data_IF_421643836237
#
_entry.id   IF_421643836237
#
_cell.length_a   1.000
_cell.length_b   1.000
_cell.length_c   1.000
_cell.angle_alpha   90.00
_cell.angle_beta   90.00
_cell.angle_gamma   90.00
#
_symmetry.space_group_name_H-M   'P 1'
#
loop_
_entity.id
_entity.type
_entity.pdbx_description
1 polymer ?
#
# COMPACT_ATOMS: atom_id res chain seq x y z
N UNK A 1 -20.55 27.28 -0.02
CA UNK A 1 -21.86 26.91 0.65
C UNK A 1 -21.92 28.56 1.15
N UNK A 2 -22.94 29.03 1.74
CA UNK A 2 -23.00 30.12 1.92
C UNK A 2 -24.17 30.20 3.86
N UNK A 3 -24.39 29.01 3.84
CA UNK A 3 -25.23 28.63 5.78
C UNK A 3 -25.21 27.09 5.58
N UNK A 4 -25.16 26.98 6.97
CA UNK A 4 -25.44 25.57 7.18
C UNK A 4 -26.25 25.35 8.71
N UNK A 5 -27.04 24.98 8.54
CA UNK A 5 -28.13 24.83 9.82
C UNK A 5 -27.67 23.68 10.60
N UNK A 6 -27.27 22.88 10.54
CA UNK A 6 -26.56 21.60 11.61
C UNK A 6 -25.75 22.37 12.50
N UNK A 7 -24.41 23.27 11.65
CA UNK A 7 -23.51 23.66 12.72
C UNK A 7 -24.10 25.50 13.19
N UNK A 8 -25.29 25.76 12.51
CA UNK A 8 -25.66 27.37 13.31
C UNK A 8 -24.94 28.07 12.13
N UNK A 9 -24.80 27.96 11.04
CA UNK A 9 -23.72 28.69 10.43
C UNK A 9 -24.36 29.43 9.36
N UNK A 10 -25.02 31.35 10.03
CA UNK A 10 -26.05 31.63 9.32
C UNK A 10 -25.68 32.67 7.68
N UNK A 11 -24.54 32.57 8.18
CA UNK A 11 -23.42 33.94 6.97
C UNK A 11 -22.24 33.49 6.85
N UNK A 12 -21.78 33.12 4.87
CA UNK A 12 -20.14 33.28 5.03
C UNK A 12 -20.00 34.24 3.97
N UNK A 13 -18.74 35.04 4.27
CA UNK A 13 -18.17 35.83 3.15
C UNK A 13 -17.18 35.69 2.63
N UNK A 14 -16.90 35.60 1.44
CA UNK A 14 -15.47 35.35 0.68
C UNK A 14 -14.45 35.85 -0.32
N UNK A 15 -13.44 35.98 0.06
CA UNK A 15 -12.59 36.80 -0.85
C UNK A 15 -12.78 36.05 -2.15
N UNK A 16 -11.72 36.63 -3.36
CA UNK A 16 -11.47 36.50 -4.84
C UNK A 16 -10.98 35.04 -5.02
N UNK A 17 -10.43 34.10 -4.39
CA UNK A 17 -10.07 32.78 -3.89
C UNK A 17 -11.00 31.91 -3.59
N UNK A 18 -12.42 32.31 -3.02
CA UNK A 18 -13.19 31.65 -3.00
C UNK A 18 -12.99 31.00 -1.24
N UNK A 19 -12.07 31.49 -0.95
CA UNK A 19 -11.51 31.45 0.70
C UNK A 19 -12.34 32.23 1.75
N UNK A 20 -13.15 31.52 2.61
CA UNK A 20 -13.98 32.66 3.76
C UNK A 20 -13.14 33.39 4.91
N UNK A 21 -13.47 34.60 4.53
CA UNK A 21 -13.30 36.00 5.22
C UNK A 21 -13.54 36.23 6.72
N UNK A 22 -15.26 35.81 7.02
CA UNK A 22 -15.68 36.07 7.91
C UNK A 22 -17.11 34.75 7.76
N UNK A 23 -16.90 34.13 8.45
CA UNK A 23 -18.08 32.63 9.20
C UNK A 23 -18.76 33.21 10.42
N UNK A 24 -20.36 33.45 10.35
CA UNK A 24 -21.14 33.82 11.15
C UNK A 24 -21.74 32.86 11.83
N UNK A 25 -21.59 32.02 13.00
CA UNK A 25 -22.21 31.10 14.23
C UNK A 25 -22.32 31.49 15.29
N UNK A 26 -24.05 31.50 15.24
CA UNK A 26 -24.71 31.82 16.41
C UNK A 26 -25.02 33.09 16.30
N UNK A 27 -24.57 34.06 15.69
CA UNK A 27 -24.33 35.25 15.94
C UNK A 27 -23.35 36.21 16.04
N UNK A 28 -22.57 35.30 16.75
CA UNK A 28 -20.61 35.48 16.48
C UNK A 28 -20.11 35.25 15.54
N UNK A 29 -18.89 36.33 15.09
CA UNK A 29 -18.10 36.11 14.08
C UNK A 29 -16.61 35.45 14.05
N UNK A 30 -16.23 34.46 13.42
CA UNK A 30 -14.74 34.09 12.89
C UNK A 30 -13.89 34.84 11.69
N UNK A 31 -13.08 35.28 11.82
CA UNK A 31 -12.57 36.55 10.84
C UNK A 31 -11.49 35.83 10.52
N UNK A 32 -11.18 36.00 9.03
CA UNK A 32 -9.95 35.17 8.36
C UNK A 32 -9.41 36.12 7.75
N UNK A 33 -7.65 36.24 7.96
CA UNK A 33 -6.71 36.99 6.53
C UNK A 33 -5.84 36.17 5.80
N UNK A 34 -5.35 36.27 4.59
CA UNK A 34 -4.94 34.94 3.92
C UNK A 34 -4.02 35.96 2.89
N UNK A 35 -2.87 35.26 2.59
CA UNK A 35 -1.67 35.76 1.62
C UNK A 35 -2.34 35.99 -0.10
N UNK A 36 -2.02 36.47 -0.37
CA UNK A 36 -2.53 36.15 -2.53
C UNK A 36 -2.28 34.59 -2.82
N UNK A 37 -1.58 33.97 -2.18
CA UNK A 37 -1.48 32.68 -2.12
C UNK A 37 -2.55 31.64 -1.86
N UNK A 38 -3.14 32.35 -0.91
CA UNK A 38 -4.30 31.66 -0.29
C UNK A 38 -3.98 30.70 1.22
N UNK A 39 -2.65 31.51 1.65
CA UNK A 39 -2.20 30.96 3.06
C UNK A 39 -2.85 31.25 4.03
N UNK A 40 -3.17 31.04 5.23
CA UNK A 40 -4.28 31.91 6.12
C UNK A 40 -2.97 32.32 7.21
N UNK A 41 -2.93 33.53 7.26
CA UNK A 41 -1.84 34.60 8.18
C UNK A 41 -2.70 34.68 9.63
N UNK A 42 -3.94 34.78 9.42
CA UNK A 42 -4.40 35.31 10.84
C UNK A 42 -5.97 34.61 10.73
N UNK A 43 -6.25 34.34 12.02
CA UNK A 43 -7.84 34.39 12.39
C UNK A 43 -8.18 34.85 13.68
N UNK A 44 -9.63 35.65 13.72
CA UNK A 44 -9.96 35.97 14.63
C UNK A 44 -10.91 35.67 15.17
N UNK A 45 -11.70 35.39 16.63
CA UNK A 45 -12.43 34.63 17.08
C UNK A 45 -12.96 35.44 18.30
N UNK A 46 -13.93 36.08 18.55
CA UNK A 46 -14.26 37.50 19.37
C UNK A 46 -13.02 38.19 19.84
N UNK A 47 -12.59 38.24 20.83
CA UNK A 47 -11.51 38.79 21.18
C UNK A 47 -9.91 38.57 21.54
N UNK A 48 -9.51 36.94 20.88
CA UNK A 48 -8.69 36.41 20.66
C UNK A 48 -8.34 36.47 18.98
N UNK A 49 -6.84 36.36 18.76
CA UNK A 49 -6.19 36.63 17.39
C UNK A 49 -4.93 35.96 17.80
N UNK A 50 -5.23 34.97 16.39
CA UNK A 50 -4.34 34.10 16.18
C UNK A 50 -3.62 34.45 15.17
N UNK A 51 -2.54 34.58 15.03
CA UNK A 51 -1.37 35.07 14.31
C UNK A 51 -0.24 33.91 13.63
N UNK A 52 -0.34 33.39 12.48
CA UNK A 52 0.53 32.42 11.62
C UNK A 52 1.09 32.26 11.00
N UNK A 53 2.66 32.65 12.06
CA UNK A 53 4.02 33.34 11.19
C UNK A 53 4.90 31.75 11.00
N UNK A 54 4.88 31.23 9.71
CA UNK A 54 5.56 29.83 9.29
C UNK A 54 4.73 28.51 10.04
N UNK A 55 6.20 28.54 10.93
CA UNK A 55 5.78 27.07 12.25
C UNK A 55 5.64 27.90 13.60
N UNK A 56 4.94 29.31 13.59
CA UNK A 56 5.34 30.11 15.12
C UNK A 56 3.78 30.12 15.10
N UNK A 57 3.12 29.82 16.04
CA UNK A 57 1.38 30.23 16.16
C UNK A 57 1.31 31.25 17.57
N UNK A 58 1.02 32.42 17.06
CA UNK A 58 0.73 33.50 18.47
C UNK A 58 -0.60 33.94 18.59
N UNK A 59 -1.30 33.82 20.03
CA UNK A 59 -2.41 34.39 19.91
C UNK A 59 -2.06 35.63 20.91
N UNK A 60 -2.91 36.62 20.48
CA UNK A 60 -2.66 38.35 20.83
C UNK A 60 -1.61 38.80 20.95
N UNK A 61 -0.26 38.55 20.05
CA UNK A 61 0.81 38.90 20.33
C UNK A 61 2.19 37.63 21.16
N UNK A 62 0.91 36.62 21.66
CA UNK A 62 2.15 35.52 22.87
C UNK A 62 2.42 34.53 21.82
N UNK A 63 3.50 33.69 21.80
CA UNK A 63 3.78 32.88 21.20
C UNK A 63 3.49 31.60 22.04
N UNK A 64 2.36 31.43 21.11
CA UNK A 64 1.97 29.77 22.51
C UNK A 64 2.61 28.78 21.51
N UNK A 65 3.57 28.02 20.96
CA UNK A 65 4.50 26.96 19.77
C UNK A 65 4.79 27.99 18.72
N UNK A 66 5.93 26.66 18.25
CA UNK A 66 6.55 26.27 17.16
C UNK A 66 6.77 25.18 16.50
N UNK A 67 6.58 24.60 15.64
CA UNK A 67 6.38 23.65 15.16
C UNK A 67 8.20 23.11 14.46
N UNK A 68 8.31 21.69 14.75
CA UNK A 68 9.50 21.12 14.14
C UNK A 68 9.24 19.81 12.83
N UNK A 69 10.48 18.59 12.67
CA UNK A 69 9.98 17.78 12.31
C UNK A 69 9.72 16.48 13.39
N UNK A 70 9.60 16.52 14.71
CA UNK A 70 9.14 15.44 15.70
C UNK A 70 8.28 15.71 16.23
N UNK A 71 7.42 17.11 16.42
CA UNK A 71 6.57 17.81 16.81
C UNK A 71 6.74 19.06 17.01
N UNK A 72 6.59 19.76 18.41
CA UNK A 72 7.09 21.00 18.97
C UNK A 72 7.46 21.60 19.77
N UNK A 73 7.81 23.19 19.86
CA UNK A 73 8.18 23.40 21.64
C UNK A 73 7.49 24.28 21.71
N UNK A 74 6.96 24.39 23.21
CA UNK A 74 5.98 25.09 24.03
C UNK A 74 7.02 25.83 24.95
N UNK A 75 6.54 27.31 24.61
CA UNK A 75 7.39 27.62 26.33
C UNK A 75 6.46 28.51 27.18
N UNK A 76 7.17 28.41 28.09
CA UNK A 76 7.06 28.46 29.47
C UNK A 76 6.79 29.94 29.73
N UNK A 77 5.55 30.79 30.02
CA UNK A 77 5.15 31.79 30.10
C UNK A 77 6.42 33.26 28.93
N UNK A 78 5.27 34.11 28.63
CA UNK A 78 5.98 35.21 27.80
C UNK A 78 7.56 35.84 28.36
N UNK A 79 8.34 35.84 27.63
CA UNK A 79 9.70 35.81 27.78
C UNK A 79 10.60 37.57 27.46
N UNK A 80 10.54 37.12 29.28
CA UNK A 80 11.28 38.90 29.29
C UNK A 80 13.12 38.31 29.20
N UNK A 81 13.73 37.82 28.22
CA UNK A 81 15.09 37.62 28.10
C UNK A 81 15.19 36.36 27.52
N UNK A 82 14.74 34.93 27.80
CA UNK A 82 15.11 33.61 27.61
C UNK A 82 14.28 32.98 27.46
N UNK A 83 14.14 31.95 26.14
CA UNK A 83 13.13 30.90 25.68
C UNK A 83 13.10 29.61 26.40
N UNK A 84 12.27 29.95 27.66
CA UNK A 84 12.14 28.60 28.18
C UNK A 84 11.03 28.22 27.76
N UNK A 85 11.12 26.71 28.28
CA UNK A 85 9.77 25.78 27.85
C UNK A 85 10.13 24.35 27.90
N UNK A 86 9.15 23.34 26.81
CA UNK A 86 9.48 22.23 26.57
C UNK A 86 9.57 21.34 25.34
N UNK A 87 10.14 20.69 24.87
CA UNK A 87 9.98 19.94 23.86
C UNK A 87 9.09 19.21 24.05
N UNK A 88 8.22 19.30 22.84
CA UNK A 88 6.76 17.99 22.83
C UNK A 88 7.42 17.20 21.64
N UNK A 89 7.23 16.09 21.72
CA UNK A 89 7.34 15.31 20.83
C UNK A 89 6.09 14.57 20.39
N UNK A 90 6.00 13.96 18.96
CA UNK A 90 4.97 13.24 18.22
C UNK A 90 4.75 11.85 17.74
N UNK A 91 3.97 11.26 18.53
CA UNK A 91 3.85 9.78 17.18
C UNK A 91 2.56 9.67 16.66
N UNK A 92 3.17 9.84 15.32
CA UNK A 92 2.30 9.80 14.09
C UNK A 92 2.00 8.52 13.03
N UNK A 93 1.01 8.25 12.78
CA UNK A 93 0.12 6.97 12.21
C UNK A 93 0.74 7.06 10.84
N UNK A 94 0.32 6.27 10.03
CA UNK A 94 1.00 5.39 8.51
C UNK A 94 0.77 6.79 7.70
N UNK A 95 -0.19 7.85 8.05
CA UNK A 95 -0.39 8.98 6.91
C UNK A 95 -0.09 10.35 7.31
N UNK A 96 0.93 10.20 8.63
CA UNK A 96 1.05 11.17 9.48
C UNK A 96 0.00 11.67 10.69
N UNK A 97 -1.40 11.44 10.94
CA UNK A 97 -2.36 12.21 11.79
C UNK A 97 -1.55 12.16 13.58
N UNK A 98 -1.12 12.82 14.12
CA UNK A 98 -0.82 12.94 15.32
C UNK A 98 -2.05 11.64 16.51
N UNK A 99 -1.15 10.68 16.80
CA UNK A 99 -1.49 9.75 17.73
C UNK A 99 -1.54 10.38 18.92
N UNK A 100 -0.23 10.74 19.70
CA UNK A 100 0.18 10.81 21.16
C UNK A 100 1.29 11.96 20.56
N UNK A 101 1.45 12.83 21.69
CA UNK A 101 1.35 14.24 22.05
C UNK A 101 2.58 13.98 23.53
N UNK A 102 3.89 13.72 24.17
CA UNK A 102 4.62 13.78 25.42
C UNK A 102 6.05 14.12 25.23
N UNK A 103 6.49 14.25 26.80
CA UNK A 103 7.50 15.69 26.87
C UNK A 103 8.17 14.34 28.14
N UNK A 104 9.43 14.48 28.03
CA UNK A 104 10.25 14.10 28.67
C UNK A 104 10.63 15.11 29.68
N UNK A 105 9.42 15.14 30.95
CA UNK A 105 9.52 16.88 31.53
C UNK A 105 10.48 16.38 33.17
N UNK A 106 10.72 15.29 33.13
CA UNK A 106 11.84 14.78 34.21
C UNK A 106 13.02 14.97 34.03
N UNK A 107 13.48 14.47 32.36
CA UNK A 107 15.01 14.75 31.79
C UNK A 107 15.12 13.17 32.10
N UNK A 108 14.78 12.03 32.86
CA UNK A 108 15.46 11.04 32.50
C UNK A 108 15.84 9.96 31.65
N UNK A 109 15.18 10.68 30.45
CA UNK A 109 15.66 10.37 29.18
C UNK A 109 14.59 9.22 29.14
N UNK A 110 13.71 8.76 29.83
CA UNK A 110 12.38 7.75 29.98
C UNK A 110 10.85 8.49 29.79
N UNK A 111 9.67 7.75 29.31
CA UNK A 111 8.57 8.74 29.28
C UNK A 111 7.73 7.95 30.15
N UNK A 112 6.99 8.31 31.19
CA UNK A 112 6.27 7.66 31.80
C UNK A 112 4.52 8.46 31.82
N UNK A 113 4.11 6.99 31.19
CA UNK A 113 2.48 7.51 30.45
C UNK A 113 1.52 7.99 31.19
N UNK A 114 2.25 7.94 32.96
CA UNK A 114 0.77 8.13 33.83
C UNK A 114 0.93 9.62 34.13
N UNK A 115 2.15 10.39 33.84
CA UNK A 115 3.00 11.87 34.25
C UNK A 115 3.18 12.63 32.73
N UNK A 116 3.85 12.01 31.92
CA UNK A 116 4.32 12.80 31.18
C UNK A 116 3.57 12.41 29.86
N UNK A 117 3.06 11.56 29.07
CA UNK A 117 1.86 12.00 28.43
C UNK A 117 1.02 13.46 27.91
N UNK A 118 0.71 14.50 27.47
CA UNK A 118 0.41 15.43 27.03
C UNK A 118 -1.15 15.51 26.25
N UNK A 119 -1.10 14.54 25.42
CA UNK A 119 -2.36 14.12 24.56
C UNK A 119 -2.69 13.35 23.81
N UNK A 120 -3.46 12.64 23.74
CA UNK A 120 -3.88 11.17 22.98
C UNK A 120 -4.97 11.83 21.74
N UNK A 121 -4.85 10.88 20.92
CA UNK A 121 -5.72 11.70 19.78
C UNK A 121 -6.34 10.43 18.83
N UNK A 122 -7.56 9.84 18.85
CA UNK A 122 -8.12 8.96 18.27
C UNK A 122 -8.68 9.01 17.56
N UNK A 123 -8.94 8.91 15.87
CA UNK A 123 -9.49 8.88 14.72
C UNK A 123 -10.33 7.78 14.52
N UNK A 124 -12.09 8.06 14.17
CA UNK A 124 -12.24 7.32 12.97
C UNK A 124 -11.53 7.70 11.36
N UNK A 125 -12.05 6.45 10.81
CA UNK A 125 -11.07 6.72 9.26
C UNK A 125 -11.77 7.71 8.44
N UNK A 126 -12.40 8.98 8.70
CA UNK A 126 -12.73 9.96 7.95
C UNK A 126 -12.41 11.33 9.05
N UNK A 127 -11.88 10.74 10.13
CA UNK A 127 -10.88 11.86 10.74
C UNK A 127 -11.49 12.43 12.02
N UNK A 128 -12.86 11.49 12.42
CA UNK A 128 -13.81 12.47 13.33
C UNK A 128 -12.79 11.61 14.74
N UNK A 129 -12.67 12.47 15.64
CA UNK A 129 -11.44 12.24 16.62
C UNK A 129 -12.77 11.68 17.55
N UNK A 130 -12.24 10.64 18.56
CA UNK A 130 -12.83 9.82 19.53
C UNK A 130 -13.11 10.47 20.38
N UNK A 131 -14.70 10.54 21.17
CA UNK A 131 -14.66 11.35 22.47
C UNK A 131 -15.11 10.18 23.51
N UNK A 132 -14.94 10.20 24.82
CA UNK A 132 -15.42 9.61 26.17
C UNK A 132 -14.29 9.01 26.51
N UNK A 133 -12.75 9.21 26.28
CA UNK A 133 -11.77 8.17 27.22
C UNK A 133 -10.66 9.68 26.63
N UNK A 134 -9.42 9.18 27.73
CA UNK A 134 -8.27 9.52 26.54
C UNK A 134 -8.03 10.94 26.65
N UNK A 135 -9.11 11.92 27.61
CA UNK A 135 -9.23 13.05 27.27
C UNK A 135 -8.48 14.26 28.09
N UNK A 136 -7.43 13.71 28.58
CA UNK A 136 -6.17 14.31 29.58
C UNK A 136 -5.44 15.27 28.38
N UNK A 137 -5.63 16.63 28.54
CA UNK A 137 -4.51 17.44 27.99
C UNK A 137 -3.46 18.38 28.82
N UNK A 138 -2.40 17.84 28.93
CA UNK A 138 -1.42 18.67 29.75
C UNK A 138 -0.81 19.59 29.22
N UNK A 139 -1.03 20.89 29.28
CA UNK A 139 -0.30 22.26 28.41
C UNK A 139 -1.16 22.66 27.82
N UNK A 140 -0.58 23.21 26.66
CA UNK A 140 -1.33 24.03 25.60
C UNK A 140 -1.82 22.68 24.59
N UNK A 141 -3.12 22.84 24.45
CA UNK A 141 -4.22 21.99 23.55
C UNK A 141 -3.37 22.07 21.79
N UNK A 142 -3.28 21.23 21.74
CA UNK A 142 -2.57 21.73 19.92
C UNK A 142 -3.68 20.86 19.24
N UNK A 143 -4.37 22.33 18.39
CA UNK A 143 -5.15 21.66 17.45
C UNK A 143 -5.02 22.14 16.23
N UNK A 144 -3.38 21.77 16.38
CA UNK A 144 -2.91 22.26 14.78
C UNK A 144 -1.75 20.82 14.11
N UNK A 145 -2.35 21.01 13.15
CA UNK A 145 -1.32 19.79 12.61
C UNK A 145 -1.64 18.27 12.70
N UNK A 146 -3.22 18.05 13.37
CA UNK A 146 -3.65 16.80 13.94
C UNK A 146 -4.62 15.81 12.91
N UNK A 147 -5.02 15.90 12.52
CA UNK A 147 -5.62 15.11 10.72
C UNK A 147 -5.08 15.87 9.59
N UNK A 148 -4.63 14.73 8.82
CA UNK A 148 -3.75 15.73 7.76
C UNK A 148 -3.36 16.29 7.84
N UNK A 149 -2.68 16.16 9.14
CA UNK A 149 -1.33 17.80 9.26
C UNK A 149 -2.37 19.10 9.26
N UNK A 150 -3.57 19.35 9.31
CA UNK A 150 -4.59 20.35 9.33
C UNK A 150 -4.92 20.87 10.65
N UNK A 151 -5.25 22.19 11.03
CA UNK A 151 -5.08 22.52 11.81
C UNK A 151 -7.07 22.02 12.45
N UNK A 152 -7.64 21.66 13.34
CA UNK A 152 -8.90 21.45 13.72
C UNK A 152 -9.63 22.91 14.61
N UNK A 153 -10.64 23.38 13.81
CA UNK A 153 -11.48 24.97 14.16
C UNK A 153 -12.51 24.18 14.97
N UNK A 154 -12.48 24.39 15.95
CA UNK A 154 -13.81 23.90 17.09
C UNK A 154 -14.33 25.12 17.38
N UNK A 155 -13.91 26.25 16.93
CA UNK A 155 -14.40 27.51 17.63
C UNK A 155 -15.62 27.50 17.36
N UNK A 156 -16.70 28.02 18.37
CA UNK A 156 -18.46 28.61 18.06
C UNK A 156 -19.00 27.35 17.80
N UNK A 157 -18.51 26.03 17.71
CA UNK A 157 -19.15 24.47 16.97
C UNK A 157 -18.66 24.40 16.13
N UNK A 158 -17.81 25.01 15.15
CA UNK A 158 -17.40 24.80 13.49
C UNK A 158 -16.74 23.72 13.45
N UNK A 159 -16.22 22.81 14.39
CA UNK A 159 -15.17 21.44 14.34
C UNK A 159 -15.35 20.73 12.99
N UNK A 160 -14.84 21.67 11.99
CA UNK A 160 -14.20 21.15 10.68
C UNK A 160 -12.40 21.48 10.83
N UNK A 161 -11.96 20.66 9.96
CA UNK A 161 -10.46 21.07 9.39
C UNK A 161 -10.36 21.93 8.37
N UNK A 162 -9.06 22.75 8.73
CA UNK A 162 -9.24 23.90 8.24
C UNK A 162 -8.03 23.47 6.84
N UNK A 163 -8.21 23.05 5.08
CA UNK A 163 -7.43 22.85 4.79
C UNK A 163 -7.67 24.25 3.44
N UNK A 164 -6.66 24.38 2.88
CA UNK A 164 -6.23 25.59 2.68
C UNK A 164 -6.97 25.98 1.27
N UNK A 165 -7.67 24.91 0.70
CA UNK A 165 -8.60 25.64 -0.12
C UNK A 165 -10.47 25.31 0.37
N UNK A 166 -10.27 24.32 1.39
CA UNK A 166 -11.42 23.94 1.56
C UNK A 166 -11.86 23.59 3.32
N UNK A 167 -12.80 24.21 4.03
CA UNK A 167 -12.74 23.50 5.13
C UNK A 167 -13.11 21.98 5.03
N UNK A 168 -13.20 20.75 5.56
CA UNK A 168 -13.43 19.15 5.41
C UNK A 168 -14.46 19.11 7.14
N UNK A 169 -15.23 18.85 7.10
CA UNK A 169 -16.08 18.36 7.94
C UNK A 169 -16.05 16.53 8.37
N UNK A 170 -15.51 16.10 9.46
CA UNK A 170 -15.15 14.88 9.88
C UNK A 170 -16.24 14.54 10.37
N UNK A 171 -17.09 14.97 10.48
CA UNK A 171 -18.57 14.04 11.16
C UNK A 171 -18.85 13.74 10.04
N UNK A 172 -19.40 14.15 8.98
CA UNK A 172 -19.88 13.81 7.34
C UNK A 172 -19.02 13.04 6.85
N UNK A 173 -17.62 13.44 6.44
CA UNK A 173 -16.73 12.87 6.04
C UNK A 173 -16.73 13.65 4.33
N UNK A 174 -16.63 14.83 3.83
CA UNK A 174 -17.33 15.74 2.90
C UNK A 174 -16.76 17.46 3.16
N UNK A 175 -16.07 17.33 2.32
CA UNK A 175 -15.63 19.47 1.87
C UNK A 175 -16.70 19.67 1.81
N UNK A 176 -16.81 21.16 2.17
CA UNK A 176 -17.50 21.89 2.16
C UNK A 176 -17.92 22.97 0.63
N UNK A 177 -16.81 22.94 -0.17
CA UNK A 177 -16.53 23.57 -1.37
C UNK A 177 -15.80 22.39 -2.33
N UNK A 178 -16.38 23.10 -3.62
CA UNK A 178 -16.05 21.99 -4.93
C UNK A 178 -14.58 22.10 -4.73
N UNK A 179 -13.81 21.04 -5.38
CA UNK A 179 -12.86 20.84 -5.90
C UNK A 179 -12.84 21.68 -7.13
N UNK A 180 -11.01 22.73 -6.81
CA UNK A 180 -10.55 23.50 -8.33
C UNK A 180 -10.15 22.98 -8.94
N UNK A 181 -9.78 21.52 -8.74
CA UNK A 181 -9.80 21.08 -9.92
C UNK A 181 -10.70 19.44 -10.32
N UNK A 182 -11.82 19.86 -9.65
CA UNK A 182 -13.18 18.68 -9.88
C UNK A 182 -12.69 18.16 -11.33
N UNK A 183 -11.95 18.84 -12.32
CA UNK A 183 -12.29 18.22 -13.62
C UNK A 183 -11.38 17.49 -14.01
N UNK A 184 -10.13 17.02 -13.00
CA UNK A 184 -8.99 16.07 -13.59
C UNK A 184 -9.90 15.17 -12.85
N UNK A 185 -11.08 14.70 -12.00
CA UNK A 185 -11.62 13.39 -11.03
C UNK A 185 -13.47 13.22 -11.55
N UNK A 186 -13.33 13.30 -12.66
CA UNK A 186 -14.64 12.88 -13.16
C UNK A 186 -15.26 12.00 -12.57
N UNK A 187 -14.82 10.79 -12.14
CA UNK A 187 -15.51 9.65 -11.32
C UNK A 187 -15.82 9.91 -9.95
N UNK A 188 -14.90 11.17 -9.47
CA UNK A 188 -15.21 11.53 -8.13
C UNK A 188 -16.72 12.78 -7.53
N UNK A 189 -17.08 12.43 -6.98
CA UNK A 189 -17.83 13.71 -6.33
C UNK A 189 -17.12 14.84 -5.85
N UNK A 190 -17.47 16.24 -6.46
CA UNK A 190 -16.54 16.93 -5.95
C UNK A 190 -16.22 17.81 -5.11
N UNK A 191 -17.22 17.00 -4.01
CA UNK A 191 -16.73 17.25 -2.44
C UNK A 191 -16.39 16.21 -1.85
N UNK A 192 -15.80 14.67 -1.96
CA UNK A 192 -15.23 13.51 -1.89
C UNK A 192 -14.02 14.12 -1.04
N UNK A 193 -13.69 13.59 0.50
CA UNK A 193 -12.51 13.42 0.79
C UNK A 193 -12.17 12.03 -0.03
N UNK A 194 -10.62 12.13 0.26
CA UNK A 194 -9.89 11.39 -0.32
C UNK A 194 -10.21 10.04 -0.96
N UNK A 195 -11.14 10.18 -1.83
CA UNK A 195 -11.94 9.70 -3.37
C UNK A 195 -12.69 8.00 -2.56
N UNK A 196 -12.93 8.88 -1.01
CA UNK A 196 -13.72 7.72 0.10
C UNK A 196 -12.82 6.77 0.39
N UNK A 197 -11.32 6.89 0.11
CA UNK A 197 -10.60 5.97 0.81
C UNK A 197 -9.42 6.79 1.53
N UNK A 198 -10.18 7.06 2.76
CA UNK A 198 -9.04 7.75 3.90
C UNK A 198 -7.79 7.07 5.16
N UNK A 199 -8.33 5.40 4.65
CA UNK A 199 -6.91 5.00 5.03
C UNK A 199 -5.79 4.43 4.00
N UNK A 200 -6.12 5.03 2.97
CA UNK A 200 -4.99 4.73 1.78
C UNK A 200 -4.35 6.06 1.31
N UNK A 201 -5.75 7.19 0.83
CA UNK A 201 -5.35 8.68 0.82
C UNK A 201 -5.12 9.65 1.64
N UNK A 202 -4.68 10.62 1.36
CA UNK A 202 -4.42 11.94 2.18
C UNK A 202 -4.72 12.92 1.33
N UNK A 203 -5.26 14.22 2.02
CA UNK A 203 -5.48 15.52 1.10
C UNK A 203 -4.45 16.19 1.01
N UNK A 204 -3.77 16.85 -0.13
CA UNK A 204 -2.44 17.45 0.23
C UNK A 204 -3.01 19.39 0.85
N UNK A 205 -3.66 19.90 0.16
CA UNK A 205 -4.73 21.26 0.24
C UNK A 205 -5.69 21.00 0.27
N UNK A 206 -6.55 20.30 0.51
CA UNK A 206 -8.04 19.81 0.27
C UNK A 206 -8.13 20.35 -1.47
N UNK A 207 -7.53 20.26 -2.14
CA UNK A 207 -7.51 19.93 -3.61
C UNK A 207 -6.93 18.82 -4.65
N UNK A 208 -6.36 18.17 -4.06
CA UNK A 208 -5.39 17.23 -4.62
C UNK A 208 -5.06 15.81 -3.53
N UNK A 209 -5.16 14.86 -4.11
CA UNK A 209 -4.66 13.61 -3.20
C UNK A 209 -3.32 13.04 -3.40
N UNK A 210 -2.67 12.86 -2.03
CA UNK A 210 -2.01 12.13 -1.87
C UNK A 210 -2.06 10.69 -2.09
N UNK A 211 -1.00 10.15 -3.59
CA UNK A 211 -1.36 8.76 -3.29
C UNK A 211 0.22 7.99 -3.31
N UNK A 212 0.76 8.68 -2.87
CA UNK A 212 2.36 8.13 -2.88
C UNK A 212 2.13 6.73 -1.82
N UNK A 213 1.66 6.42 -0.58
CA UNK A 213 1.33 5.43 -0.18
C UNK A 213 1.39 4.24 -1.50
N UNK A 214 -0.18 4.31 -2.13
CA UNK A 214 -0.53 3.47 -3.16
C UNK A 214 0.68 3.17 -4.25
N UNK A 215 1.28 3.99 -4.32
CA UNK A 215 2.03 3.93 -5.22
C UNK A 215 3.39 3.36 -4.82
N UNK A 216 4.14 3.53 -3.54
CA UNK A 216 5.23 2.53 -2.80
C UNK A 216 4.98 1.24 -2.78
N UNK A 217 3.47 1.12 -2.64
CA UNK A 217 2.67 -0.36 -2.39
C UNK A 217 2.77 -1.33 -3.69
N UNK A 218 2.59 -0.76 -4.86
CA UNK A 218 2.75 -1.40 -6.12
C UNK A 218 3.96 -1.07 -6.58
N UNK A 219 4.80 -0.12 -6.38
CA UNK A 219 5.98 0.14 -6.78
C UNK A 219 6.96 -1.25 -6.34
N UNK A 220 7.12 -1.84 -5.02
CA UNK A 220 7.45 -2.78 -4.33
C UNK A 220 6.89 -4.07 -4.90
N UNK A 221 5.96 -4.40 -5.54
CA UNK A 221 5.44 -5.32 -6.24
C UNK A 221 5.73 -5.42 -7.18
N UNK A 222 5.75 -4.42 -7.65
CA UNK A 222 6.57 -4.43 -9.61
C UNK A 222 7.79 -4.19 -9.34
N UNK A 223 8.82 -4.21 -8.34
CA UNK A 223 9.86 -4.32 -8.39
C UNK A 223 10.45 -5.94 -8.01
N UNK A 224 9.00 -6.56 -7.66
CA UNK A 224 9.67 -7.81 -7.06
C UNK A 224 9.04 -8.72 -8.29
N UNK A 225 8.26 -8.33 -9.42
CA UNK A 225 8.23 -9.00 -10.45
C UNK A 225 8.89 -9.21 -11.26
N UNK A 226 9.37 -7.52 -11.93
CA UNK A 226 10.30 -6.86 -12.74
C UNK A 226 11.87 -7.88 -12.68
N UNK A 227 12.22 -8.30 -10.90
CA UNK A 227 13.88 -8.73 -10.52
C UNK A 227 13.24 -10.33 -11.00
N UNK A 228 12.18 -10.94 -10.53
CA UNK A 228 12.11 -12.29 -10.81
C UNK A 228 11.91 -12.64 -12.31
N UNK A 229 11.16 -11.95 -12.82
CA UNK A 229 10.74 -12.06 -14.32
C UNK A 229 12.55 -11.68 -15.38
N UNK A 230 13.05 -10.62 -15.25
CA UNK A 230 14.61 -10.48 -15.42
C UNK A 230 15.54 -12.20 -15.14
N UNK A 231 15.43 -12.48 -13.51
CA UNK A 231 15.69 -13.58 -13.55
C UNK A 231 15.65 -14.84 -14.19
N UNK A 232 14.22 -14.83 -14.60
CA UNK A 232 13.92 -15.96 -15.77
C UNK A 232 13.96 -15.84 -16.96
N UNK A 233 14.02 -14.60 -17.45
CA UNK A 233 13.75 -14.47 -18.80
C UNK A 233 15.09 -14.07 -19.37
N UNK A 234 16.17 -13.61 -18.67
CA UNK A 234 17.40 -12.93 -19.17
C UNK A 234 18.04 -11.40 -19.46
N UNK A 235 16.61 -11.19 -19.54
CA UNK A 235 16.05 -9.59 -20.23
C UNK A 235 16.33 -8.52 -19.10
N UNK A 236 16.65 -7.19 -19.47
CA UNK A 236 17.08 -5.94 -18.42
C UNK A 236 15.86 -5.35 -18.56
N UNK A 237 14.37 -5.17 -18.02
CA UNK A 237 13.40 -4.10 -18.42
C UNK A 237 13.56 -3.17 -17.36
N UNK A 238 12.78 -1.97 -17.88
CA UNK A 238 12.75 -0.37 -17.79
C UNK A 238 10.73 -0.23 -17.64
N UNK A 239 10.80 0.65 -17.42
CA UNK A 239 9.12 1.53 -17.13
C UNK A 239 9.44 2.91 -17.90
N UNK A 240 8.78 2.67 -18.61
CA UNK A 240 8.49 3.75 -19.61
C UNK A 240 7.36 4.10 -20.31
N UNK A 241 6.37 5.71 -19.66
CA UNK A 241 5.31 5.72 -20.11
C UNK A 241 3.98 4.99 -19.46
N UNK A 242 4.39 4.72 -18.38
CA UNK A 242 3.61 3.29 -17.80
C UNK A 242 3.41 1.91 -18.25
N UNK A 243 4.74 1.65 -19.15
CA UNK A 243 4.52 0.40 -19.81
C UNK A 243 5.95 -0.24 -19.34
N UNK A 244 5.91 -1.61 -19.35
CA UNK A 244 7.05 -2.26 -19.00
C UNK A 244 7.62 -2.82 -20.89
N UNK A 245 8.81 -2.26 -20.56
CA UNK A 245 9.85 -2.50 -21.65
C UNK A 245 10.87 -3.17 -21.61
N UNK A 246 11.64 -3.83 -22.96
CA UNK A 246 12.71 -4.46 -22.49
C UNK A 246 14.01 -3.76 -23.52
N UNK A 247 15.46 -4.18 -23.19
CA UNK A 247 16.50 -3.58 -23.35
C UNK A 247 16.63 -3.55 -24.75
N UNK A 248 17.03 -3.25 -25.76
CA UNK A 248 17.46 -3.86 -26.94
C UNK A 248 18.54 -3.04 -27.97
N UNK A 249 19.33 -3.84 -28.76
CA UNK A 249 20.44 -3.25 -29.12
C UNK A 249 20.22 -2.62 -30.32
N UNK A 250 21.14 -1.83 -31.09
CA UNK A 250 20.88 -0.71 -32.17
C UNK A 250 20.31 -1.58 -33.75
N UNK A 251 20.21 -2.94 -33.09
CA UNK A 251 19.06 -3.61 -34.69
C UNK A 251 17.88 -3.41 -34.26
N UNK A 252 17.66 -3.29 -32.59
CA UNK A 252 15.93 -3.95 -32.24
C UNK A 252 15.95 -5.07 -31.58
N UNK A 253 17.42 -6.19 -31.57
CA UNK A 253 16.96 -7.21 -30.76
C UNK A 253 17.08 -7.16 -29.57
N UNK A 254 16.88 -7.97 -29.02
CA UNK A 254 16.63 -8.46 -27.59
C UNK A 254 18.39 -8.67 -26.72
N UNK A 255 18.90 -7.50 -25.72
CA UNK A 255 20.17 -8.00 -24.82
C UNK A 255 19.67 -8.94 -24.01
N UNK A 256 20.44 -9.69 -23.82
CA UNK A 256 20.24 -10.96 -23.05
C UNK A 256 21.82 -10.82 -22.36
N UNK A 257 21.07 -11.03 -20.68
CA UNK A 257 22.06 -11.46 -19.94
C UNK A 257 23.07 -12.41 -19.77
N UNK A 258 24.39 -12.54 -19.70
CA UNK A 258 24.74 -13.78 -19.84
C UNK A 258 25.53 -13.89 -18.42
N UNK A 259 25.73 -15.22 -18.31
CA UNK A 259 26.21 -16.09 -16.20
C UNK A 259 27.83 -15.54 -16.74
N UNK A 260 28.60 -16.09 -15.84
CA UNK A 260 29.74 -15.65 -15.90
C UNK A 260 30.67 -17.01 -16.87
N UNK A 261 30.10 -17.73 -16.87
CA UNK A 261 30.77 -19.19 -18.25
C UNK A 261 30.22 -18.20 -19.88
N UNK A 262 29.16 -17.46 -19.59
CA UNK A 262 29.40 -16.70 -21.20
C UNK A 262 27.48 -17.52 -21.53
N UNK A 263 27.06 -18.06 -20.47
CA UNK A 263 26.05 -18.49 -21.35
C UNK A 263 24.85 -17.97 -21.20
N UNK A 264 23.55 -17.96 -21.89
CA UNK A 264 22.49 -16.93 -21.54
C UNK A 264 21.85 -17.49 -19.93
N UNK A 265 21.47 -15.98 -19.70
CA UNK A 265 20.62 -16.17 -18.40
C UNK A 265 19.11 -16.26 -18.78
N UNK A 266 18.58 -17.71 -18.32
CA UNK A 266 16.90 -17.95 -17.97
C UNK A 266 16.99 -18.53 -19.27
N UNK A 267 14.98 -18.89 -19.30
CA UNK A 267 14.64 -19.05 -20.54
C UNK A 267 14.34 -18.78 -21.17
N UNK A 268 14.61 -19.23 -22.74
CA UNK A 268 14.75 -18.84 -23.92
C UNK A 268 13.38 -18.72 -23.94
N UNK A 269 12.46 -19.67 -23.47
CA UNK A 269 10.80 -20.01 -24.03
C UNK A 269 9.69 -18.81 -23.08
N UNK A 270 10.79 -18.58 -21.61
CA UNK A 270 9.95 -17.37 -21.13
C UNK A 270 10.11 -16.27 -21.70
N UNK A 271 11.60 -16.06 -22.58
CA UNK A 271 12.20 -14.78 -22.84
C UNK A 271 10.99 -14.72 -24.43
N UNK A 272 10.84 -15.65 -25.39
CA UNK A 272 9.64 -15.61 -26.55
C UNK A 272 8.74 -15.06 -25.57
N UNK A 273 8.02 -15.63 -24.70
CA UNK A 273 6.43 -15.59 -24.25
C UNK A 273 6.35 -14.28 -24.40
N UNK A 274 7.57 -13.45 -23.00
CA UNK A 274 7.24 -11.90 -22.61
C UNK A 274 7.32 -10.87 -23.40
N UNK A 275 8.68 -10.99 -24.25
CA UNK A 275 9.24 -10.57 -25.36
C UNK A 275 8.30 -10.10 -26.79
N UNK A 276 6.98 -11.77 -26.80
CA UNK A 276 5.82 -11.59 -27.95
C UNK A 276 4.85 -10.58 -27.25
N UNK A 277 4.33 -11.11 -25.72
CA UNK A 277 3.27 -9.89 -25.17
C UNK A 277 3.58 -8.51 -25.26
N UNK A 278 5.08 -8.27 -24.73
CA UNK A 278 5.23 -6.58 -24.81
C UNK A 278 5.63 -6.39 -25.95
N UNK A 279 5.45 -7.07 -27.51
CA UNK A 279 5.57 -6.34 -28.91
C UNK A 279 4.10 -6.31 -29.34
N UNK A 280 3.25 -6.83 -28.54
CA UNK A 280 1.48 -6.70 -28.83
C UNK A 280 1.37 -5.59 -29.25
N UNK A 281 0.35 -5.31 -29.83
CA UNK A 281 -0.55 -3.94 -30.02
C UNK A 281 -1.01 -3.50 -29.16
N UNK A 282 -1.89 -4.83 -28.67
CA UNK A 282 -3.38 -4.93 -27.50
C UNK A 282 -2.34 -4.19 -26.31
N UNK A 283 -2.99 -4.22 -25.32
CA UNK A 283 -2.59 -3.52 -24.16
C UNK A 283 -3.23 -4.73 -23.26
N UNK A 284 -2.98 -5.26 -21.87
CA UNK A 284 -3.57 -5.92 -20.93
C UNK A 284 -2.81 -5.08 -19.92
N UNK A 285 -3.55 -4.87 -18.61
CA UNK A 285 -3.36 -4.15 -17.72
C UNK A 285 -3.27 -5.37 -16.20
N UNK A 286 -1.37 -4.75 -15.68
CA UNK A 286 -1.51 -5.51 -14.63
C UNK A 286 -1.73 -4.95 -13.32
N UNK A 287 -2.53 -5.63 -12.66
CA UNK A 287 -3.06 -5.37 -11.06
C UNK A 287 -2.22 -5.71 -10.14
N UNK A 288 -2.73 -5.83 -8.73
CA UNK A 288 -1.63 -5.89 -7.37
C UNK A 288 -2.86 -6.30 -6.55
N UNK A 289 -3.35 -7.21 -6.01
CA UNK A 289 -4.57 -6.69 -5.12
C UNK A 289 -4.85 -8.32 -4.69
N UNK A 290 -5.83 -8.54 -3.21
CA UNK A 290 -6.40 -9.20 -2.90
C UNK A 290 -7.36 -10.43 -3.88
N UNK A 291 -7.15 -11.50 -4.22
CA UNK A 291 -7.99 -12.50 -5.50
C UNK A 291 -8.87 -13.35 -4.63
N UNK A 292 -10.27 -13.52 -4.87
CA UNK A 292 -10.60 -14.70 -3.98
C UNK A 292 -10.30 -16.17 -4.36
N UNK A 293 -10.00 -16.16 -5.32
CA UNK A 293 -9.61 -18.04 -5.81
C UNK A 293 -8.53 -17.69 -7.01
N UNK A 294 -7.27 -18.57 -6.32
CA UNK A 294 -5.96 -18.52 -6.55
C UNK A 294 -4.84 -17.53 -6.48
N UNK A 295 -3.85 -17.53 -7.00
CA UNK A 295 -2.54 -16.34 -7.04
C UNK A 295 -2.52 -15.14 -8.28
N UNK A 296 -3.21 -15.81 -9.33
CA UNK A 296 -2.83 -14.53 -10.34
C UNK A 296 -4.52 -15.20 -11.41
N UNK A 297 -4.95 -14.06 -12.02
CA UNK A 297 -6.06 -14.45 -12.50
C UNK A 297 -5.74 -13.47 -13.97
N UNK A 298 -6.37 -14.15 -14.92
CA UNK A 298 -6.89 -13.20 -16.10
C UNK A 298 -8.29 -12.59 -16.58
N UNK A 299 -8.68 -11.83 -16.68
CA UNK A 299 -10.19 -11.52 -17.02
C UNK A 299 -10.38 -10.44 -18.05
N UNK A 300 -11.61 -10.13 -18.79
CA UNK A 300 -11.82 -8.70 -19.77
C UNK A 300 -12.96 -8.28 -18.89
N UNK A 301 -12.91 -7.17 -19.40
CA UNK A 301 -14.07 -6.30 -18.74
C UNK A 301 -15.57 -6.15 -19.62
N UNK A 302 -16.18 -5.26 -19.54
CA UNK A 302 -17.16 -4.98 -20.08
C UNK A 302 -17.50 -4.39 -21.60
N UNK A 303 -16.16 -3.44 -21.50
CA UNK A 303 -15.93 -2.54 -21.94
C UNK A 303 -14.37 -2.72 -22.94
N UNK A 304 -14.44 -4.29 -23.39
CA UNK A 304 -13.34 -5.14 -23.72
C UNK A 304 -11.43 -4.87 -23.45
N UNK A 305 -11.80 -4.37 -22.11
CA UNK A 305 -10.11 -3.91 -21.51
C UNK A 305 -9.56 -5.63 -20.90
N UNK A 306 -8.54 -6.14 -21.16
CA UNK A 306 -8.35 -7.08 -20.51
C UNK A 306 -7.13 -6.51 -19.51
N UNK A 307 -7.58 -7.76 -18.14
CA UNK A 307 -6.22 -7.29 -17.18
C UNK A 307 -5.75 -8.63 -16.81
N UNK A 308 -4.24 -9.00 -15.92
CA UNK A 308 -3.93 -9.54 -15.15
C UNK A 308 -3.78 -9.25 -13.79
N UNK A 309 -4.61 -9.74 -12.78
CA UNK A 309 -4.55 -9.47 -11.28
C UNK A 309 -3.35 -10.74 -10.90
N UNK A 310 -2.60 -9.99 -9.90
CA UNK A 310 -1.51 -11.02 -9.31
C UNK A 310 -1.76 -10.34 -7.71
N UNK A 311 -2.24 -11.80 -6.79
CA UNK A 311 -2.25 -11.53 -5.43
C UNK A 311 -0.51 -11.75 -5.10
N UNK A 312 0.01 -10.34 -4.55
CA UNK A 312 1.23 -11.37 -3.99
C UNK A 312 1.17 -11.53 -2.59
N UNK A 313 -0.10 -11.98 -1.37
CA UNK A 313 0.36 -12.14 -0.10
C UNK A 313 0.39 -14.07 -0.67
N UNK A 314 -0.67 -14.57 -1.75
CA UNK A 314 -1.02 -15.98 -1.87
C UNK A 314 0.52 -16.40 -2.61
N UNK A 315 1.04 -15.60 -3.52
CA UNK A 315 2.41 -15.77 -4.38
C UNK A 315 2.97 -16.29 -3.41
N UNK A 316 3.66 -15.29 -2.50
CA UNK A 316 4.41 -15.41 -0.82
C UNK A 316 4.66 -16.80 -0.55
N UNK A 317 3.00 -16.63 0.00
CA UNK A 317 2.56 -18.37 0.66
C UNK A 317 2.91 -19.58 -0.22
N UNK A 318 3.00 -19.27 -1.42
CA UNK A 318 3.78 -20.43 -2.52
C UNK A 318 5.20 -21.00 -2.48
N UNK A 319 5.76 -19.56 -2.22
CA UNK A 319 7.22 -19.38 -2.68
C UNK A 319 7.49 -20.32 -0.75
N UNK A 320 7.28 -19.82 0.08
CA UNK A 320 7.37 -20.43 1.21
C UNK A 320 6.66 -21.73 1.59
N UNK A 321 5.56 -22.25 0.96
CA UNK A 321 5.31 -23.39 1.11
C UNK A 321 5.78 -24.50 0.30
N UNK A 322 6.81 -23.96 -0.74
CA UNK A 322 7.09 -25.01 -1.76
C UNK A 322 8.22 -25.74 -0.94
N UNK A 323 8.52 -27.21 -0.78
CA UNK A 323 9.10 -28.65 -0.27
C UNK A 323 10.82 -28.24 -0.79
N UNK A 324 11.01 -28.97 0.27
CA UNK A 324 12.47 -29.17 -0.13
C UNK A 324 12.92 -29.65 -0.98
N UNK A 325 13.85 -29.07 -1.51
CA UNK A 325 14.30 -29.83 -2.87
C UNK A 325 13.92 -29.39 -4.60
N UNK A 326 12.37 -28.22 -3.98
CA UNK A 326 11.83 -27.83 -5.28
C UNK A 326 12.43 -26.24 -5.08
N UNK A 327 12.91 -25.70 -5.80
CA UNK A 327 12.79 -24.36 -6.39
C UNK A 327 12.00 -23.60 -5.87
N UNK A 328 11.81 -22.48 -4.68
CA UNK A 328 10.39 -21.81 -4.25
C UNK A 328 10.11 -21.11 -5.33
N UNK A 329 10.75 -20.84 -6.23
CA UNK A 329 10.55 -19.75 -6.99
C UNK A 329 9.68 -20.32 -8.44
N UNK A 330 9.28 -21.63 -8.57
CA UNK A 330 8.85 -22.58 -9.38
C UNK A 330 7.16 -22.15 -9.58
N UNK A 331 6.89 -21.14 -8.79
CA UNK A 331 5.67 -20.41 -8.64
C UNK A 331 5.71 -19.39 -8.10
N UNK A 332 7.03 -19.10 -8.39
CA UNK A 332 7.10 -17.02 -8.21
C UNK A 332 6.46 -16.33 -8.85
N UNK A 333 6.01 -14.91 -8.64
CA UNK A 333 5.64 -13.66 -9.20
C UNK A 333 5.98 -14.00 -10.50
N UNK A 334 7.10 -14.24 -11.74
CA UNK A 334 7.46 -14.32 -13.10
C UNK A 334 6.96 -15.63 -14.22
N UNK A 335 6.92 -16.47 -13.08
CA UNK A 335 5.59 -17.45 -13.33
C UNK A 335 4.51 -17.78 -13.30
N UNK A 336 4.02 -17.09 -12.09
CA UNK A 336 2.21 -16.78 -12.42
C UNK A 336 2.34 -16.21 -13.42
N UNK A 337 2.76 -14.39 -13.25
CA UNK A 337 2.69 -13.43 -14.43
C UNK A 337 2.90 -14.44 -16.09
N UNK A 338 3.47 -15.12 -16.42
CA UNK A 338 4.05 -15.87 -17.49
C UNK A 338 2.60 -16.81 -17.85
N UNK A 339 1.73 -16.79 -16.95
CA UNK A 339 1.24 -18.14 -16.90
C UNK A 339 -0.17 -17.77 -17.48
N UNK A 340 -0.39 -16.07 -16.85
CA UNK A 340 -1.43 -15.36 -16.90
C UNK A 340 -1.38 -14.78 -18.44
N UNK A 341 -0.40 -14.37 -18.51
CA UNK A 341 0.15 -13.81 -19.99
C UNK A 341 -0.46 -15.00 -21.15
N UNK A 342 -0.39 -16.01 -20.96
CA UNK A 342 -1.11 -17.23 -21.73
C UNK A 342 -2.57 -16.90 -22.31
N UNK A 343 -3.16 -17.09 -20.56
CA UNK A 343 -4.71 -17.29 -21.10
C UNK A 343 -5.39 -15.14 -21.23
N UNK A 344 -4.67 -14.58 -21.93
CA UNK A 344 -4.69 -13.19 -22.77
C UNK A 344 -4.53 -13.16 -24.03
N UNK A 345 -5.16 -12.20 -24.70
CA UNK A 345 -4.68 -12.04 -26.25
C UNK A 345 -3.20 -11.55 -26.42
N UNK A 346 -2.95 -11.16 -25.58
CA UNK A 346 -1.37 -11.16 -25.74
C UNK A 346 -0.35 -12.50 -25.63
N UNK A 347 -1.15 -13.74 -25.17
CA UNK A 347 -0.34 -14.78 -25.17
C UNK A 347 0.07 -15.53 -26.06
N UNK A 348 0.55 -16.74 -26.11
CA UNK A 348 0.63 -17.46 -27.05
C UNK A 348 0.11 -18.91 -27.29
N UNK A 349 -1.24 -19.03 -26.53
CA UNK A 349 -2.15 -20.14 -26.44
C UNK A 349 -3.81 -19.46 -25.62
N UNK A 350 -4.50 -18.90 -26.78
CA UNK A 350 -5.52 -19.08 -26.17
C UNK A 350 -6.89 -20.49 -26.61
N UNK A 351 -6.02 -21.22 -25.04
CA UNK A 351 -6.96 -22.73 -24.23
C UNK A 351 -7.43 -22.12 -23.35
N UNK A 352 -8.88 -22.15 -23.95
CA UNK A 352 -9.93 -22.31 -22.57
C UNK A 352 -9.70 -23.37 -21.18
N UNK A 353 -10.57 -22.99 -20.14
CA UNK A 353 -10.25 -24.09 -19.11
C UNK A 353 -11.21 -25.51 -19.45
N UNK A 354 -10.36 -26.39 -20.39
CA UNK A 354 -11.09 -27.58 -20.17
C UNK A 354 -11.04 -28.56 -19.41
N UNK A 355 -11.35 -29.97 -19.75
CA UNK A 355 -11.30 -30.87 -18.78
C UNK A 355 -10.39 -31.17 -17.55
N UNK A 356 -9.11 -30.29 -18.02
CA UNK A 356 -7.79 -31.08 -17.70
C UNK A 356 -7.47 -29.56 -16.37
N UNK A 357 -8.66 -28.86 -15.90
CA UNK A 357 -8.78 -27.27 -15.30
C UNK A 357 -9.32 -28.51 -13.91
N UNK A 358 -10.11 -29.12 -14.07
CA UNK A 358 -10.65 -29.99 -13.01
C UNK A 358 -10.45 -31.23 -12.19
N UNK A 359 -9.12 -32.08 -13.68
CA UNK A 359 -9.01 -33.53 -13.15
C UNK A 359 -7.62 -33.67 -12.71
N UNK A 360 -7.57 -34.30 -11.42
CA UNK A 360 -6.36 -34.28 -10.96
C UNK A 360 -5.41 -35.30 -11.66
N UNK A 361 -4.07 -34.64 -12.01
CA UNK A 361 -3.11 -35.44 -12.94
C UNK A 361 -2.89 -35.21 -14.43
N UNK A 362 -3.72 -34.18 -14.66
CA UNK A 362 -4.05 -33.79 -15.96
C UNK A 362 -3.10 -32.65 -16.07
N UNK A 363 -2.25 -32.05 -16.99
CA UNK A 363 -1.89 -31.30 -17.86
C UNK A 363 -2.67 -30.32 -18.74
N UNK A 364 -2.51 -28.89 -18.98
CA UNK A 364 -3.17 -28.28 -20.09
C UNK A 364 -1.83 -27.76 -20.64
N UNK A 365 -2.11 -26.97 -21.92
CA UNK A 365 -1.32 -26.03 -23.15
C UNK A 365 -0.43 -25.33 -21.86
N UNK A 366 -1.30 -24.50 -21.31
CA UNK A 366 -0.31 -23.56 -20.49
C UNK A 366 0.57 -24.19 -19.72
N UNK A 367 0.00 -25.31 -18.63
CA UNK A 367 0.91 -26.35 -17.86
C UNK A 367 2.36 -26.55 -18.19
N UNK A 368 1.94 -27.08 -19.58
CA UNK A 368 2.94 -27.55 -20.45
C UNK A 368 4.31 -26.87 -20.96
N UNK A 369 3.60 -25.18 -21.23
CA UNK A 369 4.68 -24.44 -22.21
C UNK A 369 5.38 -23.80 -20.42
N UNK A 370 4.93 -23.59 -19.27
CA UNK A 370 5.36 -23.56 -18.04
C UNK A 370 6.00 -24.76 -17.70
N UNK A 371 6.27 -25.75 -18.14
CA UNK A 371 7.09 -26.98 -17.82
C UNK A 371 8.26 -26.90 -18.78
N UNK A 372 8.04 -26.33 -19.98
CA UNK A 372 9.26 -25.98 -20.93
C UNK A 372 10.29 -25.17 -20.53
N UNK A 373 9.37 -24.22 -20.18
CA UNK A 373 10.40 -23.23 -19.34
C UNK A 373 11.26 -23.54 -18.29
N UNK A 374 10.30 -24.36 -16.85
CA UNK A 374 10.97 -24.44 -15.63
C UNK A 374 12.25 -25.87 -16.05
N UNK A 375 11.62 -26.38 -17.57
CA UNK A 375 12.78 -27.55 -18.03
C UNK A 375 14.47 -26.36 -18.07
N UNK A 376 14.01 -25.52 -19.08
CA UNK A 376 15.28 -24.54 -19.36
C UNK A 376 15.79 -23.81 -18.06
N UNK A 377 14.88 -23.90 -17.18
CA UNK A 377 15.53 -22.64 -15.93
C UNK A 377 16.56 -23.91 -15.06
N UNK A 378 16.29 -25.37 -15.20
CA UNK A 378 16.99 -26.18 -14.79
C UNK A 378 16.20 -27.37 -13.50
N UNK A 379 16.93 -28.62 -13.76
CA UNK A 379 15.90 -29.71 -12.77
C UNK A 379 15.33 -29.50 -11.54
N UNK A 380 15.94 -27.95 -10.67
CA UNK A 380 15.83 -27.94 -9.45
C UNK A 380 14.15 -26.97 -9.29
N UNK A 381 13.60 -26.98 -10.94
CA UNK A 381 12.29 -26.66 -10.79
C UNK A 381 11.03 -27.05 -11.01
N UNK A 382 11.62 -28.54 -11.05
CA UNK A 382 10.59 -29.36 -11.08
C UNK A 382 9.28 -29.02 -12.40
N UNK A 383 8.76 -30.33 -12.23
CA UNK A 383 7.44 -30.34 -13.70
C UNK A 383 5.82 -30.58 -13.02
N UNK A 384 5.23 -29.30 -12.87
CA UNK A 384 3.73 -29.54 -12.64
C UNK A 384 3.19 -30.44 -13.27
N UNK A 385 2.50 -31.56 -12.66
CA UNK A 385 2.26 -32.73 -12.98
C UNK A 385 0.25 -32.78 -13.23
N UNK A 386 0.06 -31.44 -12.69
CA UNK A 386 -1.40 -31.50 -12.32
C UNK A 386 -2.00 -30.13 -12.60
N UNK A 387 -2.69 -29.37 -12.85
CA UNK A 387 -3.50 -28.45 -13.06
C UNK A 387 -4.82 -27.90 -11.77
N UNK A 388 -5.48 -29.20 -11.60
CA UNK A 388 -6.03 -29.36 -10.38
C UNK A 388 -4.85 -29.50 -9.26
N UNK A 389 -5.50 -29.09 -7.93
CA UNK A 389 -4.46 -29.39 -6.98
C UNK A 389 -5.51 -30.36 -5.95
N UNK A 390 -4.34 -31.48 -5.58
CA UNK A 390 -5.39 -32.27 -4.77
C UNK A 390 -5.92 -31.40 -3.16
N UNK A 391 -6.67 -31.39 -2.68
CA UNK A 391 -6.87 -31.28 -1.27
C UNK A 391 -6.30 -32.15 -0.15
N UNK A 392 -5.74 -32.24 0.93
CA UNK A 392 -5.65 -33.23 1.67
C UNK A 392 -4.97 -32.70 3.29
N UNK A 393 -5.87 -33.08 3.81
CA UNK A 393 -6.21 -32.25 5.14
C UNK A 393 -6.23 -31.10 5.44
N UNK A 394 -6.94 -30.35 5.14
CA UNK A 394 -7.11 -28.81 4.81
C UNK A 394 -6.08 -27.96 3.93
N UNK A 395 -4.96 -28.79 3.39
CA UNK A 395 -3.96 -28.24 2.70
C UNK A 395 -4.36 -28.23 1.25
N UNK A 396 -3.72 -27.85 0.06
CA UNK A 396 -4.23 -28.07 -1.45
C UNK A 396 -2.24 -28.51 -2.12
N UNK A 397 -2.00 -29.93 -2.36
CA UNK A 397 -1.23 -30.29 -2.77
C UNK A 397 -1.03 -30.02 -4.63
N UNK A 398 0.24 -29.65 -4.93
CA UNK A 398 0.27 -29.55 -6.78
C UNK A 398 1.68 -30.24 -6.97
N UNK A 399 1.72 -31.58 -7.31
CA UNK A 399 2.58 -32.13 -7.45
C UNK A 399 3.38 -31.76 -8.90
N UNK A 400 5.50 -31.74 -8.32
CA UNK A 400 5.50 -31.00 -9.22
C UNK A 400 7.08 -32.56 -9.82
N UNK A 401 7.08 -33.27 -9.80
CA UNK A 401 7.55 -34.86 -10.14
C UNK A 401 6.67 -36.24 -10.73
N UNK A 402 7.03 -36.84 -11.22
CA UNK A 402 5.78 -38.26 -11.05
C UNK A 402 5.66 -38.73 -9.79
N UNK A 403 7.16 -38.89 -9.49
CA UNK A 403 6.89 -39.16 -7.68
C UNK A 403 5.78 -38.39 -7.10
N UNK A 404 5.71 -37.55 -6.76
CA UNK A 404 4.98 -36.71 -6.14
C UNK A 404 3.68 -37.07 -6.73
N UNK A 405 3.38 -36.83 -7.33
CA UNK A 405 2.17 -37.30 -8.52
C UNK A 405 1.11 -38.67 -7.94
N UNK A 406 2.55 -39.56 -8.32
CA UNK A 406 1.78 -40.98 -7.30
C UNK A 406 1.67 -41.06 -6.28
N UNK A 407 2.88 -40.09 -5.25
CA UNK A 407 2.63 -40.44 -3.90
C UNK A 407 1.05 -39.69 -3.62
N UNK A 408 0.41 -38.21 -4.20
CA UNK A 408 -0.69 -37.79 -3.84
C UNK A 408 -1.76 -38.84 -4.62
N UNK A 409 -1.58 -39.58 -5.64
CA UNK A 409 -2.76 -40.67 -6.03
C UNK A 409 -2.77 -41.57 -5.15
N UNK A 410 -1.40 -42.29 -4.57
CA UNK A 410 -1.56 -43.07 -3.72
C UNK A 410 -1.79 -43.27 -2.24
N UNK A 411 -1.52 -42.01 -1.78
CA UNK A 411 -1.55 -41.41 -0.23
C UNK A 411 -2.12 -40.14 -0.22
N UNK A 412 -3.57 -40.23 -0.15
CA UNK A 412 -4.22 -39.03 0.28
C UNK A 412 -3.51 -38.81 1.71
N UNK A 413 -2.88 -39.80 2.21
CA UNK A 413 -2.18 -39.42 3.59
C UNK A 413 -0.74 -39.65 3.94
N UNK A 414 -0.38 -38.55 4.56
CA UNK A 414 1.39 -38.66 5.13
C UNK A 414 1.68 -39.39 6.13
N UNK A 415 1.49 -40.88 6.21
CA UNK A 415 2.29 -41.74 7.15
C UNK A 415 3.29 -43.07 6.50
N UNK A 416 4.08 -42.12 6.47
CA UNK A 416 5.30 -43.08 6.00
C UNK A 416 5.50 -43.34 4.68
N UNK A 417 6.37 -42.60 3.83
CA UNK A 417 6.93 -42.75 2.66
C UNK A 417 8.27 -42.51 3.32
N UNK A 418 9.03 -44.55 3.16
CA UNK A 418 10.40 -44.51 3.59
C UNK A 418 10.82 -43.70 2.03
N UNK A 419 12.41 -43.19 2.67
CA UNK A 419 13.42 -42.49 1.92
C UNK A 419 13.60 -43.25 0.50
N UNK A 420 13.57 -42.86 -0.86
CA UNK A 420 15.09 -43.49 -1.09
C UNK A 420 16.01 -42.16 -1.97
N UNK A 421 16.88 -42.21 -0.84
CA UNK A 421 18.32 -41.07 -1.07
C UNK A 421 19.64 -42.96 -0.08
N UNK A 422 19.95 -43.08 -1.26
CA UNK A 422 21.73 -43.80 -0.80
C UNK A 422 22.44 -43.43 -0.09
N UNK A 423 23.00 -43.90 0.65
CA UNK A 423 24.34 -43.57 1.79
C UNK A 423 23.65 -42.97 2.97
N UNK A 424 23.57 -44.11 4.00
CA UNK A 424 23.74 -43.77 5.45
C UNK A 424 23.76 -44.96 6.34
N UNK A 425 24.78 -45.99 5.95
CA UNK A 425 24.67 -47.61 7.01
C UNK A 425 25.00 -47.49 8.10
N UNK A 426 25.58 -46.72 8.71
CA UNK A 426 25.67 -46.29 10.14
C UNK A 426 24.66 -46.99 11.41
N UNK A 427 23.60 -45.70 11.36
CA UNK A 427 22.66 -45.71 12.45
C UNK A 427 21.66 -47.12 11.91
N UNK A 428 21.56 -47.65 11.02
CA UNK A 428 21.14 -48.86 11.16
C UNK A 428 21.90 -50.30 11.58
N UNK A 429 22.96 -50.16 11.41
CA UNK A 429 23.77 -51.32 12.47
C UNK A 429 23.90 -51.15 13.99
N UNK A 430 23.79 -49.76 14.55
CA UNK A 430 23.23 -50.05 15.67
C UNK A 430 21.90 -49.79 16.27
N UNK A 431 21.25 -50.24 15.73
CA UNK A 431 19.46 -50.62 16.32
C UNK A 431 19.48 -52.11 16.02
N UNK A 432 20.13 -52.58 15.29
CA UNK A 432 20.48 -53.99 14.97
C UNK A 432 20.97 -55.10 16.13
N UNK A 433 22.01 -54.75 17.34
CA UNK A 433 22.72 -54.75 18.13
C UNK A 433 21.43 -54.89 19.22
N UNK A 434 20.67 -53.68 19.61
CA UNK A 434 19.70 -53.22 20.91
C UNK A 434 18.82 -54.35 20.69
N UNK A 435 17.90 -55.09 19.86
CA UNK A 435 17.16 -56.36 19.85
C UNK A 435 17.81 -57.85 19.82
N UNK A 436 18.35 -58.38 20.81
CA UNK A 436 18.71 -59.45 20.84
C UNK A 436 17.98 -59.72 21.81
N UNK A 437 16.47 -60.94 21.61
CA UNK A 437 16.46 -61.75 22.32
C UNK A 437 16.37 -63.32 22.02
#
# INVERSE_FOLDING_TARGET
MKTDANKNITAIQYNYLNLPTQVTINGQNILYVYDATGVKLRKTVNSVTTDYAGNFIYENNVLQFFTNAEGYFEPSSPPLGELEGAYVYQYKDHLGNIRLSYSDANHDGSITASTEIKEENNYYPFGLKHKGYNNVIVGTENNYQTFNGQELEEELGKNTLAFQWRDYDPAIGRFNKIDRFAEKYYSVSNYAFTANNPIFFSEVKGDSLDVSTALKQDRKALTTIVKDLQSKTGLTFTLKDGKLVYKKDADGNAIISKDADGNDIGSSEARGLVTGALNNSKIVNLEFGEIKEGSGVSFETDDGQQYIALDPTKIQGMIDGSSKGLNNTTFGFAMTLMHEIDHTDIGLSKTGHGAESTTFGLTGTVVDRMNKIRRQLGSSYGQRMSYASLNSYGSNYIPFSSSSLSILRSNPTPGIVWTVSNSNSEMLNQIYKTIKY
#
